data_IF_945835713367
#
_entry.id   IF_945835713367
#
_cell.length_a   1.000
_cell.length_b   1.000
_cell.length_c   1.000
_cell.angle_alpha   90.00
_cell.angle_beta   90.00
_cell.angle_gamma   90.00
#
_symmetry.space_group_name_H-M   'P 1'
#
loop_
_entity.id
_entity.type
_entity.pdbx_description
1 polymer ?
#
# COMPACT_ATOMS: atom_id res chain seq x y z
N UNK A 1 58.75 64.08 10.44
CA UNK A 1 58.10 64.02 8.99
C UNK A 1 57.06 63.33 9.13
N UNK A 2 56.47 63.26 8.06
CA UNK A 2 54.95 62.82 7.54
C UNK A 2 54.82 62.06 6.56
N UNK A 3 54.06 60.97 6.50
CA UNK A 3 53.84 59.80 5.30
C UNK A 3 54.74 58.84 5.06
N UNK A 4 54.15 57.69 4.15
CA UNK A 4 52.86 56.91 4.03
C UNK A 4 52.82 56.12 3.80
N UNK A 5 51.74 54.98 4.15
CA UNK A 5 51.91 53.52 3.64
C UNK A 5 50.19 53.35 3.83
N UNK A 6 49.61 54.20 3.00
CA UNK A 6 49.40 52.74 1.93
C UNK A 6 47.91 52.16 2.39
N UNK A 7 46.98 52.64 1.51
CA UNK A 7 45.34 52.02 1.62
C UNK A 7 45.18 51.20 0.53
N UNK A 8 45.09 49.88 1.26
CA UNK A 8 44.33 48.86 0.33
C UNK A 8 42.81 48.33 0.75
N UNK A 9 41.98 47.79 -0.10
CA UNK A 9 40.47 47.50 -0.19
C UNK A 9 40.22 46.46 0.94
N UNK A 10 39.08 46.76 1.43
CA UNK A 10 38.75 45.41 1.82
C UNK A 10 37.93 44.42 0.64
N UNK A 11 38.72 43.13 0.79
CA UNK A 11 37.85 41.77 0.29
C UNK A 11 36.94 41.40 0.90
N UNK A 12 35.53 41.43 0.32
CA UNK A 12 34.38 40.80 0.73
C UNK A 12 34.87 38.88 0.42
N UNK A 13 34.73 38.28 1.27
CA UNK A 13 34.59 36.82 0.74
C UNK A 13 32.98 36.28 0.40
N UNK A 14 33.49 36.50 -1.21
CA UNK A 14 32.09 35.68 -1.79
C UNK A 14 31.95 33.91 -1.38
N UNK A 15 31.19 33.77 -0.55
CA UNK A 15 31.01 32.74 -0.65
C UNK A 15 30.08 32.12 -1.38
N UNK A 16 30.66 31.27 -2.46
CA UNK A 16 29.72 30.53 -3.09
C UNK A 16 29.01 29.55 -2.77
N UNK A 17 27.92 29.76 -2.81
CA UNK A 17 26.99 28.68 -1.85
C UNK A 17 26.83 27.43 -3.04
N UNK A 18 28.09 26.94 -2.55
CA UNK A 18 28.03 25.11 -3.06
C UNK A 18 26.40 24.90 -3.12
N UNK A 19 25.90 24.63 -4.20
CA UNK A 19 24.38 23.59 -4.29
C UNK A 19 24.90 22.42 -4.20
N UNK A 20 24.78 22.26 -2.74
CA UNK A 20 25.02 20.84 -2.27
C UNK A 20 23.89 20.03 -2.99
N UNK A 21 23.73 19.57 -4.12
CA UNK A 21 22.65 18.19 -4.66
C UNK A 21 23.13 17.16 -4.15
N UNK A 22 22.47 17.10 -2.95
CA UNK A 22 21.83 16.06 -2.34
C UNK A 22 21.61 15.29 -3.38
N UNK A 23 22.28 14.22 -3.83
CA UNK A 23 21.55 13.05 -4.42
C UNK A 23 20.51 12.68 -3.88
N UNK A 24 18.97 12.67 -4.63
CA UNK A 24 17.63 12.17 -4.16
C UNK A 24 18.29 10.58 -3.96
N UNK A 25 18.12 10.61 -3.16
CA UNK A 25 17.85 9.01 -2.91
C UNK A 25 16.48 8.31 -2.55
N UNK A 26 15.23 9.23 -4.06
CA UNK A 26 14.10 8.24 -4.09
C UNK A 26 14.86 7.15 -4.74
N UNK A 27 15.31 6.27 -4.26
CA UNK A 27 15.51 4.65 -5.23
C UNK A 27 14.05 4.00 -4.11
N UNK A 28 13.21 4.21 -4.64
CA UNK A 28 11.82 3.70 -3.95
C UNK A 28 12.53 2.11 -4.14
N UNK A 29 12.49 2.01 -3.13
CA UNK A 29 13.30 0.25 -2.81
C UNK A 29 12.05 -0.14 -3.04
N UNK A 30 12.17 -1.12 -4.23
CA UNK A 30 11.10 -2.09 -4.81
C UNK A 30 10.79 -3.16 -3.33
N UNK A 31 9.70 -3.16 -2.44
CA UNK A 31 9.61 -4.04 -1.97
C UNK A 31 9.03 -5.67 -2.43
N UNK A 32 10.04 -6.57 -2.09
CA UNK A 32 10.85 -8.10 -2.06
C UNK A 32 10.18 -8.78 -1.04
N UNK A 33 9.86 -9.77 -1.28
CA UNK A 33 9.31 -11.02 -0.18
C UNK A 33 9.95 -12.56 -0.48
N UNK A 34 10.72 -12.67 0.52
CA UNK A 34 10.87 -14.26 0.66
C UNK A 34 9.76 -15.23 0.97
N UNK A 35 9.32 -16.16 0.09
CA UNK A 35 8.44 -17.09 -0.22
C UNK A 35 9.33 -18.46 0.91
N UNK A 36 10.20 -18.38 1.16
CA UNK A 36 10.99 -19.57 1.99
C UNK A 36 10.65 -18.88 3.75
N UNK A 37 10.87 -17.46 3.73
CA UNK A 37 10.60 -16.84 4.73
C UNK A 37 9.01 -16.74 5.37
N UNK A 38 8.51 -16.41 4.82
CA UNK A 38 6.84 -16.45 4.81
C UNK A 38 6.70 -17.80 4.94
N UNK A 39 6.76 -18.85 4.70
CA UNK A 39 6.61 -20.41 4.37
C UNK A 39 7.08 -21.16 5.82
N UNK A 40 8.40 -20.43 6.30
CA UNK A 40 8.86 -20.60 7.88
C UNK A 40 8.11 -20.27 9.08
N UNK A 41 7.30 -19.10 8.89
CA UNK A 41 6.63 -18.51 9.72
C UNK A 41 4.98 -19.11 9.84
N UNK A 42 4.40 -19.42 8.23
CA UNK A 42 3.99 -20.42 8.63
C UNK A 42 4.07 -21.80 9.47
N UNK A 43 4.85 -22.60 9.30
CA UNK A 43 5.51 -23.52 9.62
C UNK A 43 5.45 -23.27 11.08
N UNK A 44 6.17 -22.29 11.72
CA UNK A 44 6.38 -22.13 13.49
C UNK A 44 5.31 -21.36 13.95
N UNK A 45 4.09 -20.94 13.29
CA UNK A 45 2.96 -21.07 13.82
C UNK A 45 2.06 -22.43 13.89
N UNK A 46 2.25 -23.27 13.46
CA UNK A 46 1.36 -24.81 13.03
C UNK A 46 2.40 -25.31 14.31
N UNK A 47 3.35 -25.26 14.48
CA UNK A 47 4.86 -26.13 15.54
C UNK A 47 3.97 -25.60 16.98
N UNK A 48 3.58 -23.85 17.05
CA UNK A 48 3.61 -23.02 18.20
C UNK A 48 1.87 -23.63 18.50
N UNK A 49 1.26 -23.65 17.58
CA UNK A 49 -0.20 -24.60 17.74
C UNK A 49 -0.28 -25.76 18.36
N UNK A 50 0.58 -27.40 17.59
CA UNK A 50 0.80 -28.14 18.16
C UNK A 50 1.32 -28.64 19.46
N UNK A 51 2.57 -27.60 19.84
CA UNK A 51 2.82 -27.64 21.29
C UNK A 51 2.26 -27.12 22.39
N UNK A 52 1.04 -26.00 21.90
CA UNK A 52 0.05 -25.86 22.84
C UNK A 52 -0.97 -27.06 23.02
N UNK A 53 -1.13 -27.59 22.25
CA UNK A 53 -2.05 -28.79 21.92
C UNK A 53 -1.36 -30.37 23.20
N UNK A 54 0.13 -30.21 23.11
CA UNK A 54 0.92 -31.38 23.10
C UNK A 54 0.76 -31.09 24.76
N UNK A 55 1.01 -29.76 25.28
CA UNK A 55 0.77 -29.36 26.71
C UNK A 55 -0.82 -30.07 27.50
N UNK A 56 -1.61 -29.25 26.28
CA UNK A 56 -2.83 -29.75 26.98
C UNK A 56 -2.93 -30.91 27.27
N UNK A 57 -2.63 -31.84 26.33
CA UNK A 57 -2.95 -33.24 26.37
C UNK A 57 -2.46 -33.87 27.59
N UNK A 58 -1.05 -33.32 27.67
CA UNK A 58 0.04 -33.99 29.01
C UNK A 58 -0.43 -33.60 30.28
N UNK A 59 -1.52 -32.47 30.53
CA UNK A 59 -1.63 -31.78 31.69
C UNK A 59 -0.05 -30.50 32.16
N UNK A 60 0.46 -30.47 30.82
CA UNK A 60 1.65 -29.45 31.39
C UNK A 60 0.99 -28.20 31.59
N UNK A 61 0.25 -27.72 31.11
CA UNK A 61 -0.46 -26.57 31.80
C UNK A 61 -0.50 -25.90 33.02
N UNK A 62 0.10 -25.32 33.87
CA UNK A 62 0.52 -25.36 34.90
C UNK A 62 -0.98 -24.27 35.57
N UNK A 63 -1.88 -23.61 35.17
CA UNK A 63 -2.90 -22.75 35.49
C UNK A 63 -4.54 -23.00 34.47
N UNK A 64 -5.60 -23.64 35.23
CA UNK A 64 -6.87 -23.72 35.08
C UNK A 64 -7.31 -22.69 33.94
N UNK A 65 -6.98 -21.44 33.89
CA UNK A 65 -7.48 -20.21 32.85
C UNK A 65 -6.28 -20.85 31.67
N UNK A 66 -5.67 -21.18 31.59
CA UNK A 66 -5.00 -21.06 30.69
C UNK A 66 -5.14 -23.01 30.03
N UNK A 67 -6.00 -23.44 30.61
CA UNK A 67 -6.06 -24.87 30.26
C UNK A 67 -7.48 -24.72 29.58
N UNK A 68 -8.17 -23.62 29.92
CA UNK A 68 -9.72 -23.25 29.63
C UNK A 68 -9.57 -22.39 28.22
N UNK A 69 -8.39 -21.79 28.10
CA UNK A 69 -8.02 -20.93 26.76
C UNK A 69 -6.97 -21.50 25.52
N UNK A 70 -6.95 -22.70 25.83
CA UNK A 70 -5.78 -23.19 24.84
C UNK A 70 -6.67 -23.75 23.79
N UNK A 71 -7.64 -24.50 23.90
CA UNK A 71 -8.44 -24.72 22.00
C UNK A 71 -8.88 -23.53 21.85
N UNK A 72 -9.12 -22.74 22.66
CA UNK A 72 -9.28 -21.58 21.51
C UNK A 72 -8.39 -20.58 20.86
N UNK A 73 -7.44 -20.63 21.73
CA UNK A 73 -5.74 -19.92 21.09
C UNK A 73 -5.25 -21.00 20.43
N UNK A 74 -5.17 -22.14 20.45
CA UNK A 74 -5.21 -23.08 18.66
C UNK A 74 -5.72 -22.95 17.76
N UNK A 75 -7.38 -22.54 17.79
CA UNK A 75 -8.00 -22.88 17.02
C UNK A 75 -7.83 -21.19 16.34
N UNK A 76 -7.28 -20.31 17.03
CA UNK A 76 -6.93 -18.64 16.80
C UNK A 76 -5.51 -19.04 15.92
N UNK A 77 -4.80 -19.72 16.23
CA UNK A 77 -3.65 -19.42 15.53
C UNK A 77 -3.75 -20.24 14.21
N UNK A 78 -4.59 -21.72 14.17
CA UNK A 78 -4.95 -22.30 13.36
C UNK A 78 -5.54 -21.58 11.97
N UNK A 79 -6.56 -21.04 12.28
CA UNK A 79 -7.35 -19.81 11.50
C UNK A 79 -6.67 -18.57 10.61
N UNK A 80 -5.29 -18.22 11.66
CA UNK A 80 -4.39 -17.27 11.38
C UNK A 80 -3.97 -17.56 10.06
N UNK A 81 -3.42 -19.02 10.65
CA UNK A 81 -2.63 -19.50 9.61
C UNK A 81 -3.23 -20.44 7.69
N UNK A 82 -4.48 -20.49 7.71
CA UNK A 82 -5.33 -20.85 7.09
C UNK A 82 -5.80 -19.84 6.38
N UNK A 83 -6.23 -18.43 6.81
CA UNK A 83 -6.03 -17.35 6.28
C UNK A 83 -5.08 -16.73 5.56
N UNK A 84 -3.70 -16.87 5.72
CA UNK A 84 -2.63 -16.32 5.76
C UNK A 84 -2.06 -17.64 4.36
N UNK A 85 -2.21 -18.55 4.76
CA UNK A 85 -2.16 -20.20 3.32
C UNK A 85 -2.49 -19.53 2.02
N UNK A 86 -4.13 -18.93 2.61
CA UNK A 86 -4.87 -18.89 1.71
C UNK A 86 -4.66 -17.51 0.63
N UNK A 87 -4.48 -16.54 1.68
CA UNK A 87 -3.28 -15.29 0.97
C UNK A 87 -2.34 -15.56 0.05
N UNK A 88 -1.36 -16.77 0.36
CA UNK A 88 -0.37 -16.90 -0.37
C UNK A 88 -0.46 -17.42 -1.54
N UNK A 89 -1.44 -18.91 -1.47
CA UNK A 89 -2.46 -19.14 -2.73
C UNK A 89 -2.77 -18.06 -3.58
N UNK A 90 -3.26 -17.10 -3.32
CA UNK A 90 -3.99 -15.85 -3.88
C UNK A 90 -2.53 -15.47 -4.47
N UNK A 91 -1.88 -15.32 -4.77
CA UNK A 91 -0.66 -14.53 -4.84
C UNK A 91 -0.10 -15.41 -6.15
N UNK A 92 -0.13 -16.68 -5.42
CA UNK A 92 0.67 -17.42 -6.18
C UNK A 92 0.12 -17.93 -7.54
N UNK A 93 -1.26 -17.27 -7.72
CA UNK A 93 -1.72 -17.64 -8.54
C UNK A 93 -2.09 -16.52 -9.34
N UNK A 94 -1.60 -15.65 -9.22
CA UNK A 94 -1.97 -13.95 -9.70
C UNK A 94 -2.90 -13.24 -9.77
N UNK A 95 -3.85 -14.11 -8.30
CA UNK A 95 -5.09 -13.08 -7.82
C UNK A 95 -5.03 -12.00 -7.08
N UNK A 96 -3.12 -12.03 -6.72
CA UNK A 96 -3.09 -10.95 -5.41
C UNK A 96 -1.88 -10.33 -5.22
N UNK A 97 -1.31 -8.86 -5.09
CA UNK A 97 -0.60 -8.19 -5.02
C UNK A 97 0.45 -8.77 -4.09
N UNK A 98 2.18 -9.78 -4.85
CA UNK A 98 2.68 -9.72 -3.18
C UNK A 98 3.12 -8.66 -2.31
N UNK A 99 2.72 -7.40 -2.34
CA UNK A 99 2.65 -5.97 -1.66
C UNK A 99 2.02 -6.52 -0.01
N UNK A 100 0.61 -6.94 -0.90
CA UNK A 100 0.20 -7.70 0.75
C UNK A 100 0.47 -9.00 1.61
N UNK A 101 1.08 -9.41 0.75
CA UNK A 101 2.06 -9.92 2.28
C UNK A 101 3.18 -9.63 2.22
N UNK A 102 3.51 -8.61 2.55
CA UNK A 102 4.79 -7.73 3.10
C UNK A 102 4.38 -7.97 4.62
N UNK A 103 5.89 -8.51 4.72
CA UNK A 103 5.99 -8.35 6.65
C UNK A 103 7.35 -7.88 6.85
N UNK A 104 7.60 -7.69 7.79
CA UNK A 104 9.07 -7.41 8.78
C UNK A 104 10.04 -8.58 8.32
N UNK A 105 9.28 -10.13 8.75
CA UNK A 105 10.26 -10.86 8.88
C UNK A 105 10.38 -11.83 7.65
N UNK A 106 9.46 -11.58 6.41
CA UNK A 106 9.81 -11.69 5.41
C UNK A 106 10.05 -10.79 4.18
N UNK A 107 10.36 -9.67 3.99
CA UNK A 107 11.13 -8.75 3.56
C UNK A 107 12.55 -8.78 3.27
N UNK A 108 12.82 -8.58 1.84
CA UNK A 108 14.84 -9.12 1.50
C UNK A 108 14.75 -7.83 0.54
N UNK A 109 15.74 -7.61 0.53
CA UNK A 109 16.49 -6.88 -0.21
C UNK A 109 15.89 -7.48 -1.92
N UNK A 110 15.69 -6.76 -3.13
CA UNK A 110 15.76 -6.96 -4.13
C UNK A 110 17.35 -7.38 -5.13
N UNK A 111 18.44 -6.30 -5.02
CA UNK A 111 19.69 -6.79 -4.46
C UNK A 111 19.97 -8.12 -4.47
N UNK A 112 20.16 -8.69 -3.13
CA UNK A 112 20.26 -9.87 -2.67
C UNK A 112 19.32 -10.94 -3.29
N UNK A 113 17.84 -10.77 -3.56
CA UNK A 113 17.21 -11.81 -3.68
C UNK A 113 18.00 -12.47 -5.46
N UNK A 114 18.51 -11.70 -6.04
CA UNK A 114 19.38 -12.19 -7.16
C UNK A 114 20.01 -13.45 -7.15
N UNK A 115 21.36 -12.91 -5.90
CA UNK A 115 22.17 -13.89 -5.18
C UNK A 115 21.82 -15.42 -4.28
N UNK A 116 20.69 -15.47 -4.19
CA UNK A 116 20.01 -16.14 -3.36
C UNK A 116 19.63 -17.34 -3.72
N UNK A 117 20.35 -18.48 -4.43
CA UNK A 117 20.09 -19.55 -5.75
C UNK A 117 19.23 -20.40 -5.53
N UNK A 118 18.62 -19.89 -4.55
CA UNK A 118 17.23 -20.77 -3.71
C UNK A 118 16.09 -20.63 -3.11
N UNK A 119 15.69 -19.40 -3.28
CA UNK A 119 14.87 -18.51 -2.65
C UNK A 119 13.74 -18.05 -3.78
N UNK A 120 12.36 -18.30 -3.28
CA UNK A 120 11.62 -17.66 -4.37
C UNK A 120 10.94 -16.30 -4.08
N UNK A 121 11.99 -14.72 -4.50
CA UNK A 121 11.71 -14.00 -4.61
C UNK A 121 9.88 -13.21 -5.23
N UNK A 122 9.37 -13.03 -4.44
CA UNK A 122 8.03 -11.77 -4.96
C UNK A 122 8.23 -10.99 -4.90
N UNK A 123 7.83 -10.59 -5.79
CA UNK A 123 7.94 -8.66 -6.42
C UNK A 123 6.73 -8.05 -6.43
N UNK A 124 6.22 -7.20 -6.14
CA UNK A 124 4.89 -6.39 -6.21
C UNK A 124 5.19 -6.15 -7.71
N UNK A 125 3.43 -6.17 -8.00
CA UNK A 125 3.37 -5.22 -9.50
C UNK A 125 3.47 -4.34 -10.06
N UNK A 126 3.59 -3.02 -9.26
CA UNK A 126 2.97 -1.49 -9.21
C UNK A 126 4.81 -1.51 -9.09
N UNK A 127 4.96 -0.86 -10.73
CA UNK A 127 6.42 -0.33 -10.12
C UNK A 127 6.07 1.20 -9.92
N UNK A 128 6.75 1.70 -8.19
CA UNK A 128 6.94 2.88 -7.99
C UNK A 128 7.60 4.07 -8.72
N UNK A 129 6.68 4.64 -9.93
CA UNK A 129 7.52 5.47 -10.99
C UNK A 129 6.06 5.55 -11.81
N UNK A 130 5.14 5.86 -12.43
CA UNK A 130 4.10 5.91 -13.11
C UNK A 130 3.18 7.01 -12.87
N UNK A 131 3.00 6.86 -11.44
CA UNK A 131 1.70 7.64 -10.88
C UNK A 131 2.20 9.42 -10.46
N UNK A 132 3.62 9.81 -10.63
CA UNK A 132 3.24 10.95 -9.97
C UNK A 132 3.62 12.57 -11.35
N UNK A 133 2.91 12.37 -12.33
CA UNK A 133 3.17 13.43 -12.53
C UNK A 133 2.14 14.83 -12.59
N UNK A 134 1.46 15.46 -11.36
CA UNK A 134 0.08 16.30 -11.89
C UNK A 134 0.26 17.16 -13.09
N UNK A 135 -0.23 16.62 -14.40
CA UNK A 135 -0.46 17.75 -15.12
C UNK A 135 -0.99 19.11 -15.29
N UNK A 136 0.28 19.74 -15.42
CA UNK A 136 -0.05 21.31 -14.96
C UNK A 136 -0.81 22.02 -15.52
N UNK A 137 -2.05 22.05 -15.66
CA UNK A 137 -3.17 22.76 -16.18
C UNK A 137 -3.06 23.92 -16.25
N UNK A 138 -2.82 24.52 -17.60
CA UNK A 138 -2.50 25.41 -18.34
C UNK A 138 -3.42 26.41 -18.25
N UNK A 139 -3.46 27.95 -17.30
CA UNK A 139 -4.75 28.81 -16.73
C UNK A 139 -5.33 29.05 -18.22
N UNK A 140 -6.55 28.72 -18.42
CA UNK A 140 -7.25 29.45 -19.80
C UNK A 140 -7.03 30.91 -19.35
N UNK A 141 -6.41 31.91 -20.05
CA UNK A 141 -6.29 33.47 -20.29
C UNK A 141 -7.41 33.66 -20.63
N UNK A 142 -8.41 34.38 -19.83
CA UNK A 142 -9.68 35.30 -19.92
C UNK A 142 -9.20 36.77 -20.27
N UNK A 143 -9.51 37.01 -21.56
CA UNK A 143 -8.96 38.22 -22.33
C UNK A 143 -10.53 39.03 -21.80
N UNK A 144 -10.96 40.12 -21.56
CA UNK A 144 -11.68 40.95 -21.61
C UNK A 144 -12.65 42.15 -22.59
N UNK A 145 -14.04 42.31 -21.91
CA UNK A 145 -14.93 42.24 -23.10
C UNK A 145 -15.11 43.44 -24.19
N UNK A 146 -15.30 43.30 -25.40
CA UNK A 146 -16.03 44.29 -26.51
C UNK A 146 -16.47 43.46 -27.45
N UNK A 147 -17.80 43.80 -28.00
CA UNK A 147 -19.02 45.16 -27.60
C UNK A 147 -20.14 44.59 -28.64
N UNK A 148 -21.43 45.22 -27.98
CA UNK A 148 -22.57 45.29 -28.76
C UNK A 148 -22.82 44.91 -30.06
N UNK A 149 -24.21 44.43 -29.88
CA UNK A 149 -25.00 43.72 -30.82
C UNK A 149 -26.09 42.74 -30.73
N UNK A 150 -27.65 42.52 -31.09
CA UNK A 150 -28.68 43.22 -31.76
C UNK A 150 -29.55 41.99 -31.73
N UNK A 151 -30.75 42.80 -30.97
CA UNK A 151 -32.19 41.62 -31.06
C UNK A 151 -32.18 40.81 -31.51
N UNK A 152 -33.30 39.82 -31.08
CA UNK A 152 -34.31 39.47 -31.14
C UNK A 152 -34.86 38.65 -29.54
N UNK A 153 -36.41 38.66 -29.44
CA UNK A 153 -36.95 38.03 -28.36
C UNK A 153 -37.43 36.45 -28.33
N UNK A 154 -37.95 36.24 -27.39
CA UNK A 154 -38.54 34.91 -26.81
C UNK A 154 -39.82 34.10 -27.15
N UNK A 155 -40.42 33.08 -26.68
CA UNK A 155 -40.25 32.60 -25.69
C UNK A 155 -40.65 30.85 -25.73
N UNK A 156 -41.20 30.25 -24.80
CA UNK A 156 -40.99 29.33 -23.68
C UNK A 156 -41.02 27.81 -23.72
N UNK A 157 -40.55 27.73 -22.66
CA UNK A 157 -40.94 26.24 -22.09
C UNK A 157 -40.37 25.03 -22.51
N UNK A 158 -39.96 23.94 -21.63
CA UNK A 158 -40.34 23.89 -19.97
C UNK A 158 -39.76 22.58 -19.51
N UNK A 159 -39.83 23.08 -17.96
CA UNK A 159 -39.53 21.92 -17.27
C UNK A 159 -40.45 21.47 -16.10
N UNK A 160 -40.70 20.77 -15.75
CA UNK A 160 -40.83 18.73 -15.67
C UNK A 160 -41.80 18.14 -15.57
N UNK A 161 -41.10 16.74 -15.49
CA UNK A 161 -42.01 15.84 -14.22
C UNK A 161 -41.66 14.21 -14.32
N UNK A 162 -41.82 13.86 -13.12
CA UNK A 162 -41.59 12.52 -12.84
C UNK A 162 -43.14 11.73 -13.22
N UNK A 163 -43.34 10.26 -12.15
CA UNK A 163 -43.14 9.36 -12.20
C UNK A 163 -43.87 8.07 -12.87
N UNK A 164 -43.18 7.04 -12.92
CA UNK A 164 -44.72 5.11 -12.59
C UNK A 164 -44.71 4.47 -13.82
N UNK A 165 -44.37 3.31 -13.84
CA UNK A 165 -44.79 1.90 -13.69
C UNK A 165 -43.63 0.98 -13.34
N UNK A 166 -43.64 -0.03 -12.79
CA UNK A 166 -45.02 -0.98 -12.48
C UNK A 166 -44.93 -2.22 -12.20
N UNK A 167 -44.92 -2.62 -11.41
CA UNK A 167 -45.09 -4.40 -10.87
C UNK A 167 -43.61 -5.07 -11.14
N UNK A 168 -43.40 -5.74 -10.18
CA UNK A 168 -44.16 -6.98 -9.77
C UNK A 168 -43.54 -7.78 -8.57
N UNK A 169 -44.20 -8.40 -7.65
CA UNK A 169 -43.88 -9.21 -6.31
C UNK A 169 -42.81 -10.42 -6.99
N UNK A 170 -41.90 -10.82 -5.70
CA UNK A 170 -41.20 -12.27 -5.62
C UNK A 170 -42.16 -13.46 -5.30
N UNK A 171 -42.08 -14.48 -6.15
CA UNK A 171 -42.61 -15.94 -5.51
C UNK A 171 -41.60 -16.57 -5.17
N UNK A 172 -41.24 -17.25 -3.52
CA UNK A 172 -40.57 -18.21 -3.05
C UNK A 172 -41.38 -19.00 -2.38
N UNK A 173 -41.16 -20.18 -3.05
CA UNK A 173 -41.28 -21.97 -2.32
C UNK A 173 -41.18 -22.73 -2.33
N UNK A 174 -40.04 -23.13 -1.51
CA UNK A 174 -39.47 -24.88 -1.75
C UNK A 174 -40.80 -24.89 -0.63
N UNK A 175 -41.24 -26.58 -0.20
CA UNK A 175 -40.33 -27.16 0.11
C UNK A 175 -40.41 -28.62 0.07
N UNK A 176 -39.44 -29.57 -0.21
CA UNK A 176 -39.37 -31.26 0.48
C UNK A 176 -40.16 -32.32 -0.19
N UNK A 177 -39.67 -33.44 -0.68
CA UNK A 177 -40.01 -35.02 0.18
C UNK A 177 -38.81 -35.59 0.29
#
# INVERSE_FOLDING_TARGET
MWRAASCHRRRPHRRGAAFTTHPRRNRTMHKAISLSAELAEIRNAVEGARFLADELATGGLEDRKRELQAPLTISAILVLVELRLHQVERVLRGEEDPLLLWAPQNDVSPIQAEDEEHDLVLRSWIEPGEDEEPSPRKKASKSPVQGTTRRTGPPPGASPDQPEEGGDQPTTTEPKS
#
